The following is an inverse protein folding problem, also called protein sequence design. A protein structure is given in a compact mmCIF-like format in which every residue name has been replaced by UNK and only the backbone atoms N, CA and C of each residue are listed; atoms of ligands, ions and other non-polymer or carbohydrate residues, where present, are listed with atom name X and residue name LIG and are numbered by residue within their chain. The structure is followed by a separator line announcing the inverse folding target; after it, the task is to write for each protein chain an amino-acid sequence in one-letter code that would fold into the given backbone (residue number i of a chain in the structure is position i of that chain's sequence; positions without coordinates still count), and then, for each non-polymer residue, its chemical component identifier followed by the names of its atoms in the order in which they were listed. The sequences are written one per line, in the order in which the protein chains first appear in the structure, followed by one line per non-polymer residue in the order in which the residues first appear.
data_IF_495329600257
#
_entry.id   IF_495329600257
#
_cell.length_a   1.000
_cell.length_b   1.000
_cell.length_c   1.000
_cell.angle_alpha   90.00
_cell.angle_beta   90.00
_cell.angle_gamma   90.00
#
_symmetry.space_group_name_H-M   'P 1'
#
loop_
_entity.id
_entity.type
_entity.pdbx_description
1 polymer ?
#
# COMPACT_ATOMS: atom_id res chain seq x y z
N UNK A 1 -11.87 -33.21 92.32
CA UNK A 1 -11.52 -34.56 91.72
C UNK A 1 -11.12 -34.11 90.59
N UNK A 2 -9.91 -34.24 90.21
CA UNK A 2 -9.42 -34.47 88.29
C UNK A 2 -9.78 -33.96 87.57
N UNK A 3 -9.75 -32.72 86.21
CA UNK A 3 -8.30 -33.33 85.70
C UNK A 3 -8.79 -33.21 84.54
N UNK A 4 -8.63 -31.90 83.74
CA UNK A 4 -7.93 -32.09 82.24
C UNK A 4 -8.27 -30.75 81.25
N UNK A 5 -7.17 -30.06 81.22
CA UNK A 5 -7.14 -29.02 79.99
C UNK A 5 -7.34 -29.80 78.67
N UNK A 6 -8.17 -28.90 77.60
CA UNK A 6 -7.72 -28.66 76.14
C UNK A 6 -7.70 -27.53 75.61
N UNK A 7 -6.74 -26.84 75.07
CA UNK A 7 -6.73 -25.31 74.51
C UNK A 7 -7.01 -25.40 73.28
N UNK A 8 -7.60 -25.26 72.00
CA UNK A 8 -7.72 -25.50 70.98
C UNK A 8 -7.22 -24.45 70.13
N UNK A 9 -6.11 -24.03 69.77
CA UNK A 9 -5.72 -22.98 69.21
C UNK A 9 -6.54 -23.42 67.03
N UNK A 10 -7.10 -22.59 66.76
CA UNK A 10 -7.63 -22.12 64.98
C UNK A 10 -6.67 -21.73 65.12
N UNK A 11 -5.94 -22.35 63.99
CA UNK A 11 -5.06 -21.79 62.39
C UNK A 11 -6.00 -22.24 61.57
N UNK A 12 -6.49 -21.03 61.14
CA UNK A 12 -6.83 -20.88 59.95
C UNK A 12 -5.84 -20.91 58.97
N UNK A 13 -5.94 -21.76 57.81
CA UNK A 13 -5.19 -22.13 56.73
C UNK A 13 -5.85 -21.52 55.38
N UNK A 14 -5.49 -20.51 55.20
CA UNK A 14 -5.93 -19.88 54.05
C UNK A 14 -5.33 -20.46 52.75
N UNK A 15 -5.38 -21.62 52.06
CA UNK A 15 -5.08 -22.07 50.55
C UNK A 15 -5.45 -21.19 49.61
N UNK A 16 -4.52 -20.17 49.23
CA UNK A 16 -4.56 -19.55 47.96
C UNK A 16 -4.75 -20.26 47.30
N UNK A 17 -5.86 -20.57 46.27
CA UNK A 17 -6.38 -21.10 44.91
C UNK A 17 -5.90 -20.26 43.85
N UNK A 18 -4.66 -20.04 43.99
CA UNK A 18 -3.97 -20.06 42.42
C UNK A 18 -5.12 -20.20 41.16
N UNK A 19 -5.81 -19.22 40.77
CA UNK A 19 -6.34 -19.81 39.20
C UNK A 19 -5.14 -19.88 38.35
N UNK A 20 -4.68 -20.74 37.75
CA UNK A 20 -4.00 -21.49 36.47
C UNK A 20 -4.64 -21.16 35.13
N UNK A 21 -4.41 -19.63 34.55
CA UNK A 21 -5.04 -19.15 33.20
C UNK A 21 -4.21 -20.20 32.43
N UNK A 22 -5.09 -21.44 32.23
CA UNK A 22 -4.46 -22.25 30.88
C UNK A 22 -4.34 -21.40 29.29
N UNK A 23 -3.46 -21.27 29.40
CA UNK A 23 -2.69 -21.03 28.06
C UNK A 23 -2.63 -22.11 27.24
N UNK A 24 -2.88 -21.65 25.69
CA UNK A 24 -3.04 -22.57 24.73
C UNK A 24 -1.90 -23.26 24.86
N UNK A 25 -2.21 -24.84 24.32
CA UNK A 25 -1.25 -25.77 25.20
C UNK A 25 -1.27 -26.56 23.44
N UNK A 26 -0.07 -25.88 22.31
CA UNK A 26 -0.02 -26.87 21.24
C UNK A 26 -0.06 -28.22 21.43
N UNK A 27 -0.92 -28.96 20.73
CA UNK A 27 -1.22 -30.44 20.75
C UNK A 27 -0.27 -31.38 20.53
N UNK A 28 0.99 -31.02 20.98
CA UNK A 28 2.11 -31.98 21.46
C UNK A 28 1.74 -33.10 22.50
N UNK A 29 2.30 -34.34 21.78
CA UNK A 29 2.33 -35.45 23.10
C UNK A 29 3.56 -35.06 23.82
N UNK A 30 2.98 -35.63 25.13
CA UNK A 30 3.97 -34.89 26.15
C UNK A 30 5.51 -35.89 26.45
N UNK A 31 5.79 -36.95 25.68
CA UNK A 31 6.73 -37.65 25.66
C UNK A 31 7.35 -36.46 24.36
N UNK A 32 7.79 -35.54 23.77
CA UNK A 32 7.72 -34.32 22.57
C UNK A 32 8.36 -33.50 23.57
N UNK A 33 7.45 -32.93 24.58
CA UNK A 33 8.00 -31.78 25.51
C UNK A 33 8.61 -31.42 26.41
N UNK A 34 9.95 -30.67 25.65
CA UNK A 34 11.18 -30.01 26.68
C UNK A 34 10.43 -29.09 28.21
N UNK A 35 11.02 -29.83 28.86
CA UNK A 35 10.55 -29.16 30.03
C UNK A 35 11.89 -28.84 31.34
N UNK A 36 11.25 -28.42 32.50
CA UNK A 36 12.60 -27.59 33.01
C UNK A 36 13.42 -26.46 33.04
N UNK A 37 14.52 -26.71 33.45
CA UNK A 37 16.05 -25.99 32.84
C UNK A 37 16.69 -26.08 31.56
N UNK A 38 15.55 -27.21 30.95
CA UNK A 38 15.99 -27.64 29.42
C UNK A 38 15.22 -26.11 28.47
N UNK A 39 13.92 -26.01 28.94
CA UNK A 39 13.04 -25.37 28.48
C UNK A 39 13.57 -23.96 28.65
N UNK A 40 13.81 -23.58 29.82
CA UNK A 40 14.40 -22.36 30.48
C UNK A 40 15.83 -21.79 29.61
N UNK A 41 16.78 -22.91 28.73
CA UNK A 41 17.69 -22.27 27.69
C UNK A 41 17.31 -22.58 26.54
N UNK A 42 16.13 -22.62 26.14
CA UNK A 42 15.34 -22.56 24.77
C UNK A 42 15.47 -20.81 24.27
N UNK A 43 15.49 -20.42 23.07
CA UNK A 43 14.99 -19.61 22.58
C UNK A 43 13.65 -19.80 21.98
N UNK A 44 12.57 -19.10 22.73
CA UNK A 44 11.17 -19.33 22.33
C UNK A 44 10.88 -17.92 21.66
N UNK A 45 10.31 -17.73 20.48
CA UNK A 45 10.02 -16.46 19.95
C UNK A 45 8.41 -17.15 19.95
N UNK A 46 7.98 -15.65 20.73
CA UNK A 46 6.70 -15.25 20.74
C UNK A 46 5.98 -14.77 19.47
N UNK A 47 4.57 -14.92 19.04
CA UNK A 47 4.91 -14.49 17.49
C UNK A 47 2.68 -13.63 17.50
N UNK A 48 2.87 -12.63 17.23
CA UNK A 48 1.50 -12.15 16.86
C UNK A 48 0.53 -12.44 17.24
N UNK A 49 -0.55 -12.18 17.28
CA UNK A 49 -1.99 -13.18 17.47
C UNK A 49 -2.31 -11.99 16.14
N UNK A 50 -3.40 -13.12 15.80
CA UNK A 50 -4.77 -12.41 14.60
C UNK A 50 -5.69 -11.54 15.38
N UNK A 51 -6.23 -11.66 16.60
CA UNK A 51 -7.02 -10.69 17.29
C UNK A 51 -6.16 -9.20 17.67
N UNK A 52 -4.94 -9.36 18.30
CA UNK A 52 -4.39 -8.21 18.84
C UNK A 52 -4.04 -7.39 17.31
N UNK A 53 -3.57 -7.94 15.85
CA UNK A 53 -2.89 -7.34 15.01
C UNK A 53 -4.52 -6.75 14.24
N UNK A 54 -5.52 -7.31 13.89
CA UNK A 54 -6.67 -6.40 13.91
C UNK A 54 -7.38 -5.66 14.72
N UNK A 55 -7.19 -5.96 16.22
CA UNK A 55 -7.29 -4.62 16.86
C UNK A 55 -6.46 -3.41 16.50
N UNK A 56 -5.33 -3.48 16.53
CA UNK A 56 -4.24 -2.55 16.26
C UNK A 56 -4.50 -1.73 15.10
N UNK A 57 -5.21 -2.54 14.21
CA UNK A 57 -5.56 -2.31 12.72
C UNK A 57 -6.87 -1.29 12.50
N UNK A 58 -8.00 -1.89 13.31
CA UNK A 58 -8.77 -0.89 13.82
C UNK A 58 -9.10 0.18 14.41
N UNK A 59 -8.14 0.23 15.43
CA UNK A 59 -7.56 1.28 16.40
C UNK A 59 -7.21 2.67 15.45
N UNK A 60 -6.36 1.85 14.58
CA UNK A 60 -5.61 3.01 13.05
C UNK A 60 -6.64 3.35 12.53
N UNK A 61 -7.65 2.45 11.88
CA UNK A 61 -8.58 2.74 11.03
C UNK A 61 -9.23 4.02 11.31
N UNK A 62 -10.30 3.91 12.40
CA UNK A 62 -10.44 5.17 13.81
C UNK A 62 -9.77 6.41 13.41
N UNK A 63 -8.34 5.91 14.05
CA UNK A 63 -7.52 7.04 14.13
C UNK A 63 -7.42 8.02 12.36
N UNK A 64 -7.60 7.34 11.14
CA UNK A 64 -7.64 7.74 10.04
C UNK A 64 -8.67 8.04 9.65
N UNK A 65 -9.83 7.83 9.91
CA UNK A 65 -11.29 8.99 9.90
C UNK A 65 -11.11 9.91 10.41
N UNK A 66 -11.01 9.79 11.97
CA UNK A 66 -10.77 11.42 12.96
C UNK A 66 -10.29 12.26 11.82
N UNK A 67 -9.13 11.83 11.32
CA UNK A 67 -7.66 13.17 10.20
C UNK A 67 -8.62 13.02 8.63
N UNK A 68 -9.52 12.67 8.49
CA UNK A 68 -10.31 12.43 7.17
C UNK A 68 -9.51 11.73 6.00
N UNK A 69 -8.82 10.80 6.53
CA UNK A 69 -7.73 10.41 5.47
C UNK A 69 -8.56 8.25 5.52
N UNK A 70 -7.66 7.91 4.28
CA UNK A 70 -7.65 6.46 4.13
C UNK A 70 -6.23 5.99 4.23
N UNK A 71 -5.99 5.13 4.91
CA UNK A 71 -5.05 4.49 5.15
C UNK A 71 -4.82 2.41 4.65
N UNK A 72 -3.66 1.80 4.16
CA UNK A 72 -3.25 0.91 4.30
C UNK A 72 -2.43 0.08 6.06
N UNK A 73 -2.65 -0.81 6.18
CA UNK A 73 -2.29 -1.61 7.37
C UNK A 73 -1.84 -2.87 7.19
N UNK A 74 -0.53 -3.06 7.16
CA UNK A 74 0.17 -4.42 7.19
C UNK A 74 0.48 -4.73 8.56
N UNK A 75 0.33 -6.31 8.87
CA UNK A 75 0.96 -6.52 10.13
C UNK A 75 1.41 -8.25 9.56
N UNK A 76 3.08 -7.97 9.92
CA UNK A 76 3.60 -9.39 10.13
C UNK A 76 4.42 -10.42 11.73
N UNK A 77 4.28 -11.33 11.21
CA UNK A 77 4.91 -12.10 12.29
C UNK A 77 6.15 -11.60 12.32
N UNK A 78 7.14 -12.29 13.17
CA UNK A 78 8.62 -12.56 13.65
C UNK A 78 9.55 -12.87 12.51
N UNK A 79 8.39 -14.08 12.05
CA UNK A 79 8.96 -14.66 10.50
C UNK A 79 9.22 -13.93 9.31
N UNK A 80 8.17 -13.21 8.92
CA UNK A 80 8.03 -12.17 8.47
C UNK A 80 6.53 -12.28 7.37
N UNK A 81 5.77 -13.87 7.96
CA UNK A 81 4.14 -14.04 7.31
C UNK A 81 3.51 -12.99 7.46
N UNK A 82 2.71 -13.21 6.76
CA UNK A 82 1.52 -11.79 6.66
C UNK A 82 0.57 -12.64 7.83
N UNK A 83 0.18 -11.67 9.01
CA UNK A 83 -1.01 -11.88 10.08
C UNK A 83 -2.34 -11.06 9.84
N UNK A 84 -2.12 -9.72 9.12
CA UNK A 84 -3.19 -9.11 8.85
C UNK A 84 -3.15 -8.30 8.35
N UNK A 85 -3.92 -8.04 6.73
CA UNK A 85 -3.48 -6.58 6.31
C UNK A 85 -5.22 -6.36 5.99
N UNK A 86 -4.88 -4.92 6.01
CA UNK A 86 -6.52 -4.25 5.90
C UNK A 86 -6.24 -2.73 4.99
N UNK A 87 -7.14 -2.75 4.21
CA UNK A 87 -7.18 -1.48 2.98
C UNK A 87 -8.33 -0.92 2.93
N UNK A 88 -8.06 0.41 3.45
CA UNK A 88 -9.08 1.42 3.50
C UNK A 88 -9.80 2.04 2.08
N UNK A 89 -11.01 2.43 2.04
CA UNK A 89 -12.07 2.35 0.97
C UNK A 89 -11.01 3.23 0.69
N UNK A 90 -11.27 3.50 -1.49
CA UNK A 90 -10.39 4.35 -1.76
C UNK A 90 -8.82 3.98 -2.31
N UNK A 91 -8.48 3.39 -1.04
CA UNK A 91 -6.41 3.17 -1.19
C UNK A 91 -6.49 2.70 -2.81
N UNK A 92 -4.89 3.20 -2.90
CA UNK A 92 -4.24 2.18 -4.31
C UNK A 92 -3.05 1.21 -4.20
N UNK A 93 -3.25 0.44 -4.69
CA UNK A 93 -2.37 -0.62 -5.10
C UNK A 93 -0.89 -0.16 -3.81
N UNK A 94 -0.37 0.75 -4.41
CA UNK A 94 1.00 1.45 -3.49
C UNK A 94 0.93 1.52 -2.21
N UNK A 95 -0.24 1.84 -1.70
CA UNK A 95 0.03 2.08 -0.57
C UNK A 95 -0.11 0.83 0.23
N UNK A 96 -0.95 -0.32 -0.02
CA UNK A 96 -0.44 -1.53 0.41
C UNK A 96 0.78 -2.27 -0.04
N UNK A 97 1.21 -2.46 -0.91
CA UNK A 97 2.53 -1.98 -1.43
C UNK A 97 3.41 -1.89 -0.35
N UNK A 98 3.40 -0.24 -0.27
CA UNK A 98 4.01 0.15 0.56
C UNK A 98 4.36 0.01 2.05
N UNK A 99 2.70 -0.67 2.90
CA UNK A 99 2.40 -0.99 3.62
C UNK A 99 3.16 -2.00 4.17
N UNK A 100 3.54 -2.96 3.53
CA UNK A 100 3.93 -4.28 3.72
C UNK A 100 5.42 -4.12 3.30
N UNK A 101 5.97 -3.18 2.66
CA UNK A 101 7.43 -3.11 2.92
C UNK A 101 8.03 -1.96 4.03
N UNK A 102 6.94 -1.16 4.72
CA UNK A 102 7.30 -0.76 5.78
C UNK A 102 7.50 -1.50 7.09
N UNK A 103 6.46 -2.48 7.13
CA UNK A 103 6.51 -3.09 8.08
C UNK A 103 7.39 -4.34 7.89
N UNK A 104 8.09 -5.18 6.84
CA UNK A 104 9.30 -5.65 6.60
C UNK A 104 10.09 -5.11 6.84
N UNK A 105 10.23 -3.63 6.84
CA UNK A 105 11.68 -3.22 6.83
C UNK A 105 12.23 -3.00 8.42
N UNK A 106 10.78 -2.83 9.41
CA UNK A 106 10.94 -2.79 10.61
C UNK A 106 11.17 -3.80 11.41
N UNK A 107 10.68 -4.80 10.73
CA UNK A 107 11.06 -6.25 11.13
C UNK A 107 12.51 -6.36 10.84
N UNK A 108 13.05 -5.85 9.50
CA UNK A 108 14.59 -6.90 8.95
C UNK A 108 15.77 -5.92 10.06
N UNK A 109 15.03 -4.20 10.10
CA UNK A 109 16.18 -3.11 10.82
C UNK A 109 15.95 -3.70 12.40
N UNK A 110 14.85 -4.13 12.55
CA UNK A 110 14.33 -4.30 14.26
C UNK A 110 14.30 -3.09 14.98
N UNK A 111 13.57 -1.91 14.08
CA UNK A 111 13.67 -0.46 14.05
C UNK A 111 12.19 0.52 13.37
N UNK A 112 12.32 1.58 13.81
CA UNK A 112 11.11 2.51 13.03
C UNK A 112 11.95 2.34 11.17
N UNK A 113 10.83 2.30 10.79
CA UNK A 113 11.10 2.69 9.36
C UNK A 113 11.46 3.82 9.09
N UNK A 114 11.28 5.03 9.71
CA UNK A 114 11.98 6.51 9.83
C UNK A 114 13.00 6.52 10.08
N UNK A 115 13.85 5.87 10.79
CA UNK A 115 15.45 5.60 11.22
C UNK A 115 16.10 5.76 9.30
N UNK A 116 15.61 5.00 8.79
CA UNK A 116 16.29 4.58 7.46
C UNK A 116 16.16 5.48 6.55
N UNK A 117 14.35 6.16 6.35
CA UNK A 117 13.76 7.63 6.10
C UNK A 117 15.44 8.88 6.71
N UNK A 118 15.59 9.28 7.75
CA UNK A 118 16.45 10.06 7.46
C UNK A 118 17.74 9.43 7.66
N UNK A 119 18.17 8.41 7.86
CA UNK A 119 19.59 7.95 7.13
C UNK A 119 19.62 8.83 5.61
N UNK A 120 18.37 8.04 4.75
CA UNK A 120 18.53 8.46 2.98
C UNK A 120 18.30 10.68 3.18
N UNK A 121 17.90 10.91 3.98
CA UNK A 121 17.40 12.56 4.38
C UNK A 121 18.73 13.00 3.90
N UNK A 122 19.74 12.62 5.18
CA UNK A 122 21.14 12.89 5.34
C UNK A 122 22.19 12.75 4.14
N UNK A 123 21.64 11.07 3.71
CA UNK A 123 22.95 10.93 2.19
C UNK A 123 21.84 10.18 1.86
N UNK A 124 21.60 10.85 0.46
CA UNK A 124 20.74 10.13 -0.36
C UNK A 124 21.02 9.08 -1.36
N UNK A 125 22.58 9.22 -1.25
CA UNK A 125 23.32 8.06 -2.23
C UNK A 125 22.77 6.62 -1.94
N UNK A 126 22.86 6.49 -0.01
CA UNK A 126 22.35 5.24 0.55
C UNK A 126 21.33 4.79 0.30
N UNK A 127 20.22 5.59 -0.95
CA UNK A 127 18.71 4.60 -0.51
C UNK A 127 18.67 3.35 -1.43
N UNK A 128 20.14 3.61 -3.03
CA UNK A 128 19.95 2.32 -3.71
C UNK A 128 20.53 1.11 -2.83
N UNK A 129 21.65 1.29 -1.86
CA UNK A 129 22.22 0.17 -0.95
C UNK A 129 20.77 -0.05 -0.29
N UNK A 130 19.95 0.57 0.10
CA UNK A 130 18.74 0.28 1.09
C UNK A 130 18.03 -0.64 0.40
N UNK A 131 17.61 -0.20 -0.23
CA UNK A 131 16.91 -0.90 -1.71
C UNK A 131 17.36 -2.47 -1.76
N UNK A 132 18.49 -2.37 -2.54
CA UNK A 132 19.12 -3.62 -2.58
C UNK A 132 19.28 -4.74 -1.48
N UNK A 133 19.24 -3.77 0.02
CA UNK A 133 18.73 -4.95 1.41
C UNK A 133 17.16 -5.34 1.67
N UNK A 134 16.68 -5.06 0.68
CA UNK A 134 15.21 -5.03 0.63
C UNK A 134 14.21 -4.02 1.90
N UNK A 135 15.22 -3.03 2.47
CA UNK A 135 14.84 -1.55 3.31
C UNK A 135 13.65 -0.86 2.13
N UNK A 136 12.56 -0.52 2.66
CA UNK A 136 12.31 0.94 1.91
C UNK A 136 12.44 1.97 3.08
N UNK A 137 13.32 2.88 2.85
CA UNK A 137 13.38 3.99 3.90
C UNK A 137 12.29 5.35 3.76
N UNK A 138 10.77 4.82 4.12
CA UNK A 138 10.07 5.54 4.32
C UNK A 138 9.06 5.20 5.77
N UNK A 139 8.68 6.42 6.30
CA UNK A 139 7.91 6.27 7.38
C UNK A 139 6.88 5.37 7.67
N UNK A 140 6.20 4.98 8.56
CA UNK A 140 5.36 3.99 8.73
C UNK A 140 4.91 2.79 8.95
N UNK A 141 6.77 1.92 9.59
CA UNK A 141 6.83 0.90 9.55
C UNK A 141 7.27 0.78 10.92
N UNK A 142 6.98 0.01 12.16
CA UNK A 142 7.01 0.46 13.53
C UNK A 142 7.14 -1.26 14.29
N UNK A 143 8.36 -1.51 14.68
CA UNK A 143 8.22 -3.28 15.82
C UNK A 143 7.22 -3.64 16.44
N UNK A 144 6.66 -4.61 16.95
CA UNK A 144 6.26 -4.96 17.79
C UNK A 144 6.75 -5.94 18.89
N UNK A 145 7.12 -5.08 19.91
CA UNK A 145 7.92 -5.55 20.90
C UNK A 145 7.16 -5.74 22.01
N UNK A 146 7.36 -7.39 22.86
CA UNK A 146 6.69 -7.85 24.03
C UNK A 146 7.67 -8.19 25.28
N UNK A 147 7.94 -8.06 25.99
CA UNK A 147 8.51 -8.57 27.11
C UNK A 147 10.04 -8.74 26.81
N UNK A 148 10.84 -7.46 25.70
CA UNK A 148 11.99 -7.97 25.32
C UNK A 148 12.42 -8.36 23.61
N UNK A 149 11.17 -9.13 23.35
CA UNK A 149 11.35 -9.75 22.05
C UNK A 149 10.39 -9.42 21.41
N UNK A 150 10.77 -9.24 19.44
CA UNK A 150 9.83 -9.38 18.64
C UNK A 150 9.30 -10.13 18.44
N UNK A 151 7.68 -9.57 18.10
CA UNK A 151 6.82 -10.59 18.15
C UNK A 151 6.25 -10.19 16.48
N UNK A 152 6.62 -9.21 15.82
CA UNK A 152 6.16 -8.89 14.46
C UNK A 152 6.57 -7.38 14.29
N UNK A 153 5.84 -6.67 13.24
CA UNK A 153 5.88 -5.46 12.92
C UNK A 153 4.75 -5.23 12.10
N UNK A 154 4.62 -3.71 12.38
CA UNK A 154 3.29 -2.78 11.36
C UNK A 154 3.64 -1.79 10.67
N UNK A 155 3.64 -1.96 9.49
CA UNK A 155 3.43 -1.02 8.63
C UNK A 155 1.97 -0.15 8.00
N UNK A 156 1.77 1.39 7.38
CA UNK A 156 0.93 1.65 7.93
C UNK A 156 0.87 2.88 6.25
N UNK A 157 0.24 2.90 5.50
CA UNK A 157 0.77 3.80 4.36
C UNK A 157 -0.59 4.12 3.55
N UNK A 158 -0.36 5.51 3.57
CA UNK A 158 -2.00 5.95 2.62
C UNK A 158 -1.94 7.73 2.17
N UNK A 159 -1.81 8.12 3.74
CA UNK A 159 -1.22 9.57 3.73
C UNK A 159 -0.14 10.18 3.68
N UNK A 160 -0.09 11.34 3.33
CA UNK A 160 0.95 12.35 3.50
C UNK A 160 1.42 12.88 4.79
N UNK A 161 2.26 13.06 5.83
CA UNK A 161 2.43 13.36 6.67
C UNK A 161 2.26 14.62 7.16
N UNK A 162 1.66 14.72 8.15
CA UNK A 162 1.28 16.13 9.04
C UNK A 162 1.58 16.05 10.09
N UNK A 163 3.28 16.08 10.79
CA UNK A 163 3.26 15.82 11.71
C UNK A 163 2.83 16.92 12.83
N UNK A 164 3.15 18.29 12.33
CA UNK A 164 2.71 19.21 13.47
C UNK A 164 0.97 19.89 13.66
N UNK A 165 0.64 19.04 13.06
CA UNK A 165 -0.98 18.64 13.48
C UNK A 165 -1.58 17.17 13.70
N UNK A 166 -0.48 16.37 13.78
CA UNK A 166 -0.56 15.48 14.90
C UNK A 166 -0.93 14.12 14.30
N UNK A 167 -0.62 14.03 12.78
CA UNK A 167 -0.61 13.22 11.99
C UNK A 167 0.51 12.31 10.99
N UNK A 168 0.41 11.19 11.21
CA UNK A 168 1.47 10.29 9.61
C UNK A 168 0.78 8.79 9.88
N UNK A 169 1.34 8.06 9.00
CA UNK A 169 1.47 6.81 9.00
C UNK A 169 2.13 6.36 10.04
N UNK A 170 3.07 6.51 10.99
CA UNK A 170 3.51 6.21 11.88
C UNK A 170 3.34 6.51 13.19
N UNK A 171 2.37 7.40 13.33
CA UNK A 171 2.06 8.50 14.66
C UNK A 171 0.65 7.39 14.66
N UNK A 172 -0.13 7.10 13.59
CA UNK A 172 -1.41 6.10 13.82
C UNK A 172 -1.15 5.11 14.28
N UNK A 173 -0.05 3.63 13.86
CA UNK A 173 0.37 2.77 13.78
C UNK A 173 0.95 2.97 15.32
N UNK A 174 1.86 4.19 15.88
CA UNK A 174 2.31 3.97 17.61
C UNK A 174 0.89 4.23 18.52
N UNK A 175 -0.05 5.33 17.90
CA UNK A 175 -1.53 5.54 18.70
C UNK A 175 -1.77 4.32 18.79
N UNK A 176 -2.05 3.72 18.31
CA UNK A 176 -2.69 2.38 17.88
C UNK A 176 -2.01 1.04 18.49
N UNK A 177 -1.22 0.55 18.57
CA UNK A 177 -0.60 0.07 19.45
C UNK A 177 -0.17 0.29 20.92
N UNK A 178 -0.14 1.71 21.30
CA UNK A 178 -0.42 2.62 22.62
C UNK A 178 -2.01 1.82 23.13
N UNK A 179 -2.89 2.22 22.22
CA UNK A 179 -4.27 1.96 22.66
C UNK A 179 -4.33 0.81 22.94
N UNK A 180 -3.77 -0.62 22.21
CA UNK A 180 -4.04 -1.89 22.39
C UNK A 180 -3.14 -2.65 23.05
N UNK A 181 -2.08 -2.29 23.15
CA UNK A 181 -0.56 -3.02 23.95
C UNK A 181 0.16 -2.28 24.91
N UNK A 182 -0.47 -1.07 25.65
CA UNK A 182 0.20 -0.54 26.42
C UNK A 182 1.15 0.74 25.74
N UNK A 183 1.66 1.64 26.65
CA UNK A 183 3.00 2.44 26.51
C UNK A 183 3.91 2.24 25.21
N UNK A 184 3.90 2.57 24.35
CA UNK A 184 5.23 2.35 23.23
C UNK A 184 6.15 3.50 23.31
N UNK A 185 7.43 2.89 22.66
CA UNK A 185 8.46 4.61 22.80
C UNK A 185 8.65 5.22 21.76
N UNK A 186 9.18 6.30 22.06
CA UNK A 186 9.03 7.33 21.27
C UNK A 186 9.32 7.10 19.99
N UNK A 187 8.79 8.09 19.34
CA UNK A 187 8.99 7.67 17.87
C UNK A 187 10.54 8.69 16.92
N UNK A 188 11.20 7.94 16.21
CA UNK A 188 11.93 8.74 15.98
C UNK A 188 12.17 9.96 15.31
N UNK A 189 12.39 11.22 15.53
CA UNK A 189 12.75 12.08 15.14
C UNK A 189 12.09 12.37 13.74
N UNK A 190 11.98 13.71 13.45
CA UNK A 190 11.11 13.89 12.08
C UNK A 190 12.46 15.31 11.44
N UNK A 191 13.54 15.05 10.56
CA UNK A 191 14.54 15.76 9.73
C UNK A 191 13.85 16.72 8.71
N UNK A 192 14.04 18.06 8.58
CA UNK A 192 13.79 19.14 7.70
C UNK A 192 14.45 18.00 6.24
N UNK A 193 13.37 17.89 5.07
CA UNK A 193 13.92 17.45 3.88
C UNK A 193 14.52 18.39 2.96
N UNK A 194 15.57 18.34 2.04
CA UNK A 194 15.75 19.41 1.35
C UNK A 194 14.75 20.00 0.46
N UNK A 195 14.36 21.38 0.17
CA UNK A 195 14.02 21.47 -1.00
C UNK A 195 13.99 21.05 -2.46
N UNK A 196 13.52 20.52 -2.81
CA UNK A 196 14.17 20.72 -4.54
C UNK A 196 13.26 21.42 -5.59
N UNK A 197 14.21 22.19 -6.15
CA UNK A 197 13.14 23.22 -7.04
C UNK A 197 12.40 22.61 -8.17
N UNK A 198 11.28 23.06 -8.17
CA UNK A 198 10.21 22.36 -9.29
C UNK A 198 11.09 23.09 -10.71
N UNK A 199 11.53 22.24 -11.97
CA UNK A 199 12.27 22.28 -13.13
C UNK A 199 10.95 21.70 -14.30
N UNK A 200 9.99 20.73 -13.98
CA UNK A 200 9.24 20.19 -14.70
C UNK A 200 7.64 20.53 -14.33
N UNK A 201 6.77 20.86 -15.53
CA UNK A 201 5.28 20.78 -15.14
C UNK A 201 4.45 20.14 -14.50
N UNK A 202 3.94 20.02 -13.79
CA UNK A 202 3.29 18.90 -13.24
C UNK A 202 1.80 18.96 -14.17
N UNK A 203 1.84 17.93 -14.76
CA UNK A 203 -0.03 17.52 -15.48
C UNK A 203 -0.90 17.18 -14.32
N UNK A 204 -2.23 17.85 -14.10
CA UNK A 204 -3.19 17.69 -13.72
C UNK A 204 -4.41 16.86 -13.75
N UNK A 205 -4.44 15.44 -13.25
CA UNK A 205 -5.34 14.42 -13.39
C UNK A 205 -6.59 14.84 -12.14
N UNK A 206 -8.06 14.98 -12.81
CA UNK A 206 -8.71 15.13 -11.93
C UNK A 206 -10.09 13.86 -12.45
N UNK A 207 -10.03 13.01 -11.48
CA UNK A 207 -11.26 12.08 -11.37
C UNK A 207 -12.90 12.64 -10.72
N UNK A 208 -13.91 12.74 -11.56
CA UNK A 208 -15.23 13.01 -11.07
C UNK A 208 -15.52 11.86 -9.89
N UNK A 209 -16.84 12.41 -9.50
CA UNK A 209 -17.35 11.24 -8.39
C UNK A 209 -18.15 10.23 -9.71
N UNK A 210 -17.51 8.60 -9.30
CA UNK A 210 -18.87 8.21 -10.68
C UNK A 210 -19.92 7.80 -10.42
N UNK A 211 -20.54 7.98 -11.62
CA UNK A 211 -22.41 7.90 -11.40
C UNK A 211 -22.54 6.36 -13.02
N UNK A 212 -23.54 6.35 -11.44
CA UNK A 212 -23.84 4.94 -12.69
C UNK A 212 -24.83 4.96 -13.54
N UNK A 213 -24.31 4.17 -14.11
CA UNK A 213 -24.87 3.61 -15.56
C UNK A 213 -26.04 3.03 -16.19
N UNK A 214 -26.28 2.12 -15.00
CA UNK A 214 -27.00 0.85 -15.01
C UNK A 214 -28.81 1.06 -14.38
N UNK A 215 -29.22 0.62 -15.11
CA UNK A 215 -30.97 0.52 -15.13
C UNK A 215 -31.11 0.82 -13.55
N UNK A 216 -32.19 1.77 -13.02
CA UNK A 216 -32.91 2.24 -11.70
C UNK A 216 -33.00 0.82 -10.89
N UNK A 217 -34.04 0.16 -12.39
CA UNK A 217 -34.73 -1.64 -11.43
C UNK A 217 -33.48 -2.57 -10.95
N UNK A 218 -31.63 -2.63 -11.22
CA UNK A 218 -31.00 -3.56 -11.39
C UNK A 218 -29.94 -2.69 -10.22
N UNK A 219 -30.10 -1.26 -10.47
CA UNK A 219 -29.44 -0.44 -8.99
C UNK A 219 -29.93 -1.00 -7.76
N UNK A 220 -29.01 -1.64 -7.17
CA UNK A 220 -29.12 -1.57 -5.63
C UNK A 220 -29.26 -0.16 -4.81
N UNK A 221 -30.09 -0.26 -4.34
CA UNK A 221 -30.78 1.45 -3.75
C UNK A 221 -31.03 1.34 -2.29
N UNK A 222 -30.96 2.96 -2.31
CA UNK A 222 -31.21 3.14 -0.45
C UNK A 222 -29.92 2.70 -0.01
N UNK A 223 -29.63 1.89 1.70
CA UNK A 223 -28.23 2.14 2.30
C UNK A 223 -27.69 1.08 1.85
N UNK A 224 -28.08 -0.20 1.59
CA UNK A 224 -28.02 -1.72 0.68
C UNK A 224 -26.70 -1.23 -0.22
N UNK A 225 -26.95 0.16 -1.32
CA UNK A 225 -26.10 0.55 -2.02
C UNK A 225 -24.57 1.55 -1.50
N UNK A 226 -25.01 2.14 -0.83
CA UNK A 226 -23.49 3.02 -0.18
C UNK A 226 -22.50 1.70 0.01
N UNK A 227 -22.42 0.44 0.50
CA UNK A 227 -21.91 -0.56 0.84
C UNK A 227 -21.62 -1.48 -0.72
N UNK A 228 -21.70 -1.06 -1.16
CA UNK A 228 -21.50 -1.84 -3.18
C UNK A 228 -20.83 -1.46 -3.99
N UNK A 229 -19.56 -0.92 -4.31
CA UNK A 229 -18.98 -0.75 -5.42
C UNK A 229 -18.90 -1.42 -6.71
N UNK A 230 -19.62 -0.79 -7.65
CA UNK A 230 -19.31 -1.19 -9.35
C UNK A 230 -17.95 -1.32 -9.90
N UNK A 231 -17.28 -2.78 -10.04
CA UNK A 231 -16.60 -2.67 -11.05
C UNK A 231 -16.97 -2.77 -12.50
N UNK A 232 -16.72 -1.71 -13.20
CA UNK A 232 -16.72 -1.86 -14.85
C UNK A 232 -15.80 -1.79 -15.59
N UNK A 233 -15.45 -2.46 -16.53
CA UNK A 233 -14.34 -2.88 -17.71
C UNK A 233 -14.67 -2.34 -18.83
N UNK A 234 -13.74 -2.01 -19.32
CA UNK A 234 -13.38 -1.75 -20.96
C UNK A 234 -13.96 -3.16 -21.75
N UNK A 235 -15.02 -3.27 -23.04
CA UNK A 235 -15.38 -4.03 -23.57
C UNK A 235 -14.13 -4.36 -24.59
N UNK A 236 -14.01 -5.66 -25.04
CA UNK A 236 -12.64 -5.76 -26.57
C UNK A 236 -13.34 -4.89 -27.44
N UNK A 237 -15.05 -4.56 -27.95
CA UNK A 237 -15.09 -3.97 -28.77
C UNK A 237 -14.40 -2.12 -28.56
N UNK A 238 -14.47 -1.65 -27.20
CA UNK A 238 -14.37 -0.07 -27.09
C UNK A 238 -12.55 -0.40 -27.02
N UNK A 239 -11.66 -0.90 -26.28
CA UNK A 239 -10.35 -1.65 -26.81
C UNK A 239 -9.85 -1.26 -27.94
N UNK A 240 -10.39 -1.94 -28.46
CA UNK A 240 -9.94 -1.87 -30.31
C UNK A 240 -10.36 -0.98 -31.24
N UNK A 241 -12.16 0.09 -30.54
CA UNK A 241 -11.84 1.24 -31.42
C UNK A 241 -11.43 2.15 -30.91
N UNK A 242 -10.47 2.04 -29.56
CA UNK A 242 -9.88 3.41 -28.53
C UNK A 242 -8.26 2.65 -29.90
N UNK A 243 -7.89 1.77 -30.32
CA UNK A 243 -6.82 1.62 -30.60
C UNK A 243 -6.62 2.06 -31.69
N UNK A 244 -7.65 1.35 -32.88
CA UNK A 244 -8.03 2.08 -33.98
C UNK A 244 -7.83 3.48 -34.08
N UNK A 245 -8.38 4.30 -33.23
CA UNK A 245 -8.71 5.71 -33.31
C UNK A 245 -7.13 6.22 -32.83
N UNK A 246 -6.22 5.83 -32.25
CA UNK A 246 -5.00 6.02 -31.54
C UNK A 246 -4.24 5.76 -32.85
N UNK A 247 -4.01 5.00 -33.61
CA UNK A 247 -3.57 4.46 -35.00
C UNK A 247 -3.44 5.31 -35.94
N UNK A 248 -5.00 5.65 -36.46
CA UNK A 248 -5.99 6.94 -37.54
C UNK A 248 -4.67 7.94 -37.10
N UNK A 249 -5.10 8.48 -35.57
CA UNK A 249 -4.23 9.52 -35.71
C UNK A 249 -2.73 9.86 -35.73
N UNK A 250 -2.03 8.71 -35.27
CA UNK A 250 -0.62 8.64 -35.38
C UNK A 250 -0.09 8.07 -37.26
N UNK A 251 -0.99 7.71 -37.66
CA UNK A 251 -0.77 7.59 -39.47
C UNK A 251 -0.90 9.01 -39.57
N UNK A 252 -1.94 9.58 -39.41
CA UNK A 252 -2.08 11.35 -40.18
C UNK A 252 -0.65 11.70 -39.91
N UNK A 253 -0.10 11.60 -39.13
CA UNK A 253 1.03 12.09 -38.59
C UNK A 253 2.72 11.14 -38.87
N UNK A 254 2.39 10.84 -39.69
CA UNK A 254 3.40 10.23 -40.42
C UNK A 254 4.18 9.19 -39.14
N UNK A 255 3.64 9.02 -37.94
CA UNK A 255 4.23 8.40 -37.07
C UNK A 255 3.39 6.90 -36.43
N UNK A 256 4.56 6.16 -36.04
CA UNK A 256 4.12 4.56 -35.77
C UNK A 256 4.65 4.19 -34.56
N UNK A 257 3.63 3.64 -33.96
CA UNK A 257 3.34 3.05 -32.44
C UNK A 257 2.78 1.60 -31.71
N UNK A 258 3.27 1.16 -30.83
CA UNK A 258 2.84 -0.08 -30.52
C UNK A 258 2.14 0.20 -29.03
N UNK A 259 0.51 -0.33 -28.60
CA UNK A 259 -0.37 0.03 -27.84
C UNK A 259 -0.69 -1.40 -27.00
N UNK A 260 -0.94 -0.96 -26.06
CA UNK A 260 -1.70 -2.32 -24.49
C UNK A 260 -2.64 -1.47 -24.01
N UNK A 261 -3.84 -2.10 -24.05
CA UNK A 261 -5.23 -1.39 -22.98
C UNK A 261 -5.33 -3.11 -22.24
N UNK A 262 -5.53 -2.39 -20.94
CA UNK A 262 -6.17 -3.58 -19.75
C UNK A 262 -7.02 -3.33 -18.95
N UNK A 263 -7.83 -4.32 -18.61
CA UNK A 263 -8.56 -3.90 -18.10
C UNK A 263 -8.52 -3.62 -16.47
N UNK A 264 -9.46 -3.78 -15.52
CA UNK A 264 -9.06 -3.21 -14.43
C UNK A 264 -8.52 -4.11 -13.60
N UNK A 265 -8.40 -5.64 -13.54
CA UNK A 265 -7.59 -6.68 -13.03
C UNK A 265 -5.85 -6.33 -13.76
N UNK A 266 -5.43 -5.55 -14.63
CA UNK A 266 -4.28 -5.43 -15.08
C UNK A 266 -4.21 -6.63 -16.29
N UNK A 267 -5.31 -7.57 -17.20
CA UNK A 267 -5.23 -8.42 -17.93
C UNK A 267 -5.34 -7.50 -19.19
N UNK A 268 -4.41 -8.07 -20.44
CA UNK A 268 -4.53 -7.06 -21.74
C UNK A 268 -5.87 -7.25 -22.69
N UNK A 269 -6.64 -6.91 -22.74
CA UNK A 269 -8.23 -6.48 -23.29
C UNK A 269 -7.84 -6.53 -25.06
N UNK A 270 -6.64 -5.93 -25.05
CA UNK A 270 -6.38 -5.65 -26.68
C UNK A 270 -4.55 -5.20 -26.47
N UNK A 271 -3.86 -5.60 -27.71
CA UNK A 271 -2.54 -4.91 -27.84
C UNK A 271 -2.26 -4.99 -29.06
N UNK A 272 -1.94 -4.13 -29.54
CA UNK A 272 -1.30 -3.89 -31.37
C UNK A 272 0.61 -3.67 -31.19
N UNK A 273 0.50 -3.70 -32.80
CA UNK A 273 2.02 -3.05 -32.80
C UNK A 273 1.83 -2.78 -33.85
N UNK A 274 2.28 -1.65 -34.40
CA UNK A 274 1.95 -0.86 -36.28
C UNK A 274 3.54 -1.38 -36.74
N UNK A 275 3.25 -1.53 -38.07
CA UNK A 275 4.53 -1.78 -38.64
C UNK A 275 5.48 -1.28 -38.54
N UNK A 276 6.62 -1.45 -38.56
CA UNK A 276 8.14 -0.17 -38.36
C UNK A 276 8.32 -0.22 -36.99
N UNK A 277 7.48 -0.77 -35.50
CA UNK A 277 7.82 -0.69 -34.26
C UNK A 277 8.77 -1.99 -34.08
N UNK A 278 9.45 -1.25 -32.96
CA UNK A 278 10.64 -2.56 -32.44
C UNK A 278 9.60 -3.31 -31.08
N UNK A 279 10.10 -4.09 -30.77
CA UNK A 279 9.89 -4.80 -29.54
C UNK A 279 9.91 -4.06 -28.38
N UNK A 280 10.93 -2.84 -28.19
CA UNK A 280 10.83 -1.92 -26.85
C UNK A 280 9.39 -0.74 -27.06
N UNK A 281 9.06 -0.36 -27.86
CA UNK A 281 7.72 -0.18 -27.41
C UNK A 281 6.74 -0.56 -27.63
N UNK A 282 6.43 -2.01 -27.82
CA UNK A 282 5.48 -3.02 -26.85
C UNK A 282 5.33 -2.72 -25.56
N UNK A 283 6.84 -3.24 -25.50
CA UNK A 283 7.46 -3.95 -23.67
C UNK A 283 7.26 -2.19 -23.03
N UNK A 284 7.08 -1.01 -23.65
CA UNK A 284 7.10 0.19 -22.54
C UNK A 284 5.39 0.33 -22.66
N UNK A 285 4.63 -0.22 -23.64
CA UNK A 285 3.16 0.43 -24.01
C UNK A 285 2.70 -0.51 -22.78
N UNK A 286 2.88 -1.80 -22.58
CA UNK A 286 3.11 -2.78 -21.51
C UNK A 286 3.04 -2.27 -19.82
N UNK A 287 4.30 -1.71 -19.46
CA UNK A 287 4.67 -1.45 -18.66
C UNK A 287 4.09 0.13 -18.43
N UNK A 288 3.69 1.02 -19.55
CA UNK A 288 3.05 2.27 -19.12
C UNK A 288 1.98 2.34 -19.03
N UNK A 289 0.82 1.13 -19.57
CA UNK A 289 -0.46 1.04 -19.02
C UNK A 289 -0.33 0.10 -17.25
N UNK A 290 0.56 -0.80 -17.03
CA UNK A 290 0.50 -1.19 -15.44
C UNK A 290 0.83 0.35 -14.51
N UNK A 291 1.49 0.59 -14.75
CA UNK A 291 1.70 2.13 -14.47
C UNK A 291 0.71 2.52 -13.99
N UNK A 292 0.43 2.97 -14.87
CA UNK A 292 -1.34 4.22 -14.94
C UNK A 292 -1.89 3.11 -14.52
N UNK A 293 -2.61 1.96 -14.65
CA UNK A 293 -3.21 1.60 -14.02
C UNK A 293 -3.32 1.10 -11.89
N UNK A 294 -1.61 0.43 -11.80
CA UNK A 294 -1.60 0.97 -10.66
C UNK A 294 -1.50 2.44 -9.83
N UNK A 295 -1.13 3.21 -10.73
CA UNK A 295 -0.52 4.30 -9.75
C UNK A 295 -2.07 4.85 -9.89
N UNK A 296 -3.05 4.63 -10.28
CA UNK A 296 -4.06 5.68 -10.56
C UNK A 296 -4.23 7.16 -11.28
N UNK A 297 -2.43 6.87 -12.03
CA UNK A 297 -2.34 8.57 -12.29
C UNK A 297 -1.68 7.95 -14.00
N UNK A 298 -1.66 9.18 -14.73
CA UNK A 298 -1.07 9.36 -15.82
C UNK A 298 0.77 9.05 -15.67
N UNK A 299 1.01 8.61 -16.88
CA UNK A 299 2.54 8.33 -16.61
C UNK A 299 3.48 9.67 -16.24
N UNK A 300 2.71 10.50 -17.25
CA UNK A 300 3.30 11.99 -17.48
C UNK A 300 3.15 12.95 -16.18
N UNK A 301 2.43 12.50 -15.31
CA UNK A 301 2.28 12.97 -13.60
C UNK A 301 3.41 12.30 -13.17
N UNK A 302 3.56 11.27 -13.26
CA UNK A 302 4.88 11.05 -12.96
C UNK A 302 6.65 11.30 -12.92
N UNK A 303 6.26 11.13 -14.25
CA UNK A 303 7.70 11.70 -14.81
C UNK A 303 7.94 13.21 -14.68
N UNK A 304 6.69 14.03 -14.86
CA UNK A 304 7.52 15.19 -14.02
C UNK A 304 7.72 15.18 -12.67
N UNK A 305 7.14 14.32 -11.58
CA UNK A 305 7.65 14.63 -10.42
C UNK A 305 9.07 14.32 -10.52
N UNK A 306 9.25 12.60 -10.98
CA UNK A 306 10.96 12.41 -11.24
C UNK A 306 11.99 13.87 -11.53
N UNK A 307 11.56 14.61 -13.05
CA UNK A 307 11.97 15.49 -13.28
C UNK A 307 12.33 16.66 -11.89
N UNK A 308 11.04 16.80 -11.07
CA UNK A 308 11.53 17.53 -9.63
C UNK A 308 11.52 17.15 -8.96
N UNK A 309 12.20 15.91 -8.83
CA UNK A 309 12.59 15.26 -7.67
C UNK A 309 13.42 13.71 -8.03
N UNK A 310 14.43 14.31 -8.79
CA UNK A 310 15.45 13.09 -9.30
C UNK A 310 16.05 11.94 -8.83
N UNK A 311 15.97 11.97 -6.99
CA UNK A 311 16.58 11.66 -5.69
C UNK A 311 15.45 10.22 -5.57
N UNK A 312 14.67 10.29 -6.27
CA UNK A 312 13.25 9.18 -5.80
C UNK A 312 13.33 8.49 -7.12
N UNK A 313 14.26 8.54 -8.20
CA UNK A 313 14.58 7.36 -9.35
C UNK A 313 14.40 5.76 -8.99
N UNK A 314 14.88 5.64 -7.90
CA UNK A 314 15.28 4.84 -7.26
C UNK A 314 14.10 3.33 -6.76
N UNK A 315 13.11 4.69 -5.82
CA UNK A 315 11.87 3.77 -5.82
C UNK A 315 10.91 3.47 -6.54
N UNK A 316 10.69 4.22 -7.37
CA UNK A 316 9.47 4.01 -8.12
C UNK A 316 9.63 2.84 -9.11
N UNK A 317 10.85 2.53 -9.83
CA UNK A 317 11.37 2.01 -11.07
C UNK A 317 11.95 0.67 -10.36
N UNK A 318 12.48 0.50 -9.32
CA UNK A 318 12.89 -0.72 -8.79
C UNK A 318 12.12 -1.40 -7.78
N UNK A 319 11.18 -0.73 -7.02
CA UNK A 319 10.23 -1.20 -6.10
C UNK A 319 8.91 -1.97 -6.95
N UNK A 320 8.66 -1.03 -8.03
CA UNK A 320 7.16 -1.11 -8.23
C UNK A 320 7.46 -1.07 -10.36
N UNK A 321 8.32 -1.68 -10.53
CA UNK A 321 8.73 -1.59 -11.98
C UNK A 321 8.08 -0.90 -13.35
N UNK A 322 7.89 0.76 -12.76
CA UNK A 322 6.86 2.10 -12.71
C UNK A 322 8.18 2.22 -14.14
N UNK A 323 7.46 2.34 -15.04
CA UNK A 323 7.55 3.47 -16.21
C UNK A 323 7.10 4.90 -16.00
N UNK A 324 8.00 5.71 -16.38
CA UNK A 324 7.22 7.31 -15.81
C UNK A 324 7.23 8.33 -17.17
N UNK A 325 7.78 7.56 -18.46
CA UNK A 325 7.27 8.28 -19.54
C UNK A 325 6.24 8.54 -20.50
N UNK A 326 5.84 9.74 -20.63
CA UNK A 326 4.46 9.77 -20.82
C UNK A 326 3.76 8.89 -21.88
N UNK A 327 2.77 8.54 -21.84
CA UNK A 327 1.90 7.11 -22.67
C UNK A 327 1.38 6.00 -22.18
N UNK A 328 1.39 6.47 -20.70
CA UNK A 328 0.17 5.71 -19.94
C UNK A 328 -0.74 6.21 -19.17
N UNK A 329 -1.94 6.37 -19.47
CA UNK A 329 -3.18 6.58 -18.92
C UNK A 329 -4.26 5.57 -18.28
N UNK A 330 -4.86 5.88 -17.06
CA UNK A 330 -6.21 5.36 -16.38
C UNK A 330 -7.33 5.74 -17.61
N UNK A 331 -7.93 4.50 -17.98
CA UNK A 331 -9.10 4.69 -18.57
C UNK A 331 -10.06 4.96 -17.55
N UNK A 332 -10.61 6.61 -17.42
CA UNK A 332 -11.28 6.44 -16.28
C UNK A 332 -13.04 7.32 -17.32
N UNK A 333 -13.83 7.06 -17.16
CA UNK A 333 -15.42 7.47 -17.81
C UNK A 333 -16.43 7.11 -16.84
N UNK A 334 -16.89 8.50 -16.71
CA UNK A 334 -17.68 9.24 -15.69
C UNK A 334 -17.42 8.75 -14.46
N UNK A 335 -15.86 9.05 -14.35
CA UNK A 335 -15.58 8.97 -12.79
C UNK A 335 -15.09 8.08 -12.15
N UNK A 336 -15.48 6.76 -13.07
CA UNK A 336 -15.10 5.15 -13.23
C UNK A 336 -14.06 4.85 -13.60
N UNK A 337 -12.89 3.88 -13.58
CA UNK A 337 -12.05 3.76 -13.86
C UNK A 337 -12.26 2.33 -14.16
N UNK A 338 -12.44 1.97 -15.88
CA UNK A 338 -12.54 0.33 -16.46
C UNK A 338 -11.28 -0.25 -17.09
N UNK A 339 -10.02 0.57 -16.81
CA UNK A 339 -8.78 -0.32 -17.32
C UNK A 339 -7.80 0.96 -17.84
N UNK A 340 -6.77 0.79 -18.18
CA UNK A 340 -5.52 1.16 -18.17
C UNK A 340 -5.06 1.13 -19.53
N UNK A 341 -4.59 2.51 -20.22
CA UNK A 341 -4.00 2.49 -22.39
C UNK A 341 -2.58 2.60 -21.94
N UNK A 342 -1.90 2.30 -22.77
CA UNK A 342 -0.24 2.43 -22.53
C UNK A 342 0.36 2.36 -24.21
N UNK A 343 0.69 3.54 -24.50
CA UNK A 343 1.58 3.43 -25.88
C UNK A 343 2.97 3.62 -26.05
N UNK A 344 4.01 3.44 -26.36
CA UNK A 344 5.27 3.11 -26.59
C UNK A 344 5.31 2.98 -28.21
N UNK A 345 6.34 4.09 -28.89
CA UNK A 345 7.13 3.70 -29.67
C UNK A 345 7.56 5.23 -30.58
N UNK A 346 6.87 6.44 -30.14
CA UNK A 346 7.24 7.46 -30.29
C UNK A 346 7.29 8.86 -28.91
N UNK A 347 7.77 9.71 -29.37
CA UNK A 347 7.93 11.26 -28.24
C UNK A 347 6.00 11.92 -28.83
N UNK A 348 5.32 11.31 -29.53
CA UNK A 348 3.87 11.58 -28.98
C UNK A 348 2.37 10.21 -28.37
N UNK A 349 3.58 9.71 -27.54
CA UNK A 349 2.50 8.39 -27.28
C UNK A 349 1.48 8.62 -26.38
N UNK A 350 1.54 9.56 -26.02
CA UNK A 350 0.58 10.41 -24.89
C UNK A 350 -0.39 11.00 -25.28
N UNK A 351 -0.55 11.75 -26.63
CA UNK A 351 -1.07 12.75 -27.50
C UNK A 351 -1.80 11.40 -28.40
N UNK A 352 -1.60 10.68 -28.84
CA UNK A 352 -2.26 9.12 -29.44
C UNK A 352 -3.03 8.49 -28.54
N UNK A 353 -2.88 8.34 -27.17
CA UNK A 353 -3.92 7.74 -25.97
C UNK A 353 -4.70 8.79 -25.79
N UNK A 354 -4.71 10.24 -25.46
CA UNK A 354 -5.63 11.04 -25.35
C UNK A 354 -6.39 11.00 -26.80
N UNK A 355 -6.05 11.02 -27.60
CA UNK A 355 -6.31 11.06 -29.39
C UNK A 355 -7.89 10.09 -29.02
N UNK A 356 -7.42 8.61 -28.95
CA UNK A 356 -7.78 7.46 -29.07
C UNK A 356 -9.31 7.25 -27.95
N UNK A 357 -8.59 7.49 -26.46
CA UNK A 357 -9.44 7.70 -25.47
C UNK A 357 -11.02 8.67 -26.08
N UNK A 358 -10.66 9.96 -26.76
CA UNK A 358 -11.40 11.00 -26.97
C UNK A 358 -12.48 10.96 -27.88
N UNK A 359 -11.69 10.14 -28.73
CA UNK A 359 -12.83 9.67 -29.99
C UNK A 359 -13.72 8.79 -29.92
N UNK A 360 -13.75 7.78 -28.86
CA UNK A 360 -14.38 6.73 -28.16
C UNK A 360 -15.63 7.35 -27.14
N UNK A 361 -14.64 7.71 -26.46
CA UNK A 361 -15.44 8.45 -24.86
C UNK A 361 -15.78 9.98 -24.89
N UNK A 362 -15.32 10.78 -25.63
CA UNK A 362 -15.68 12.38 -26.04
C UNK A 362 -15.47 13.08 -24.67
N UNK A 363 -16.48 13.66 -24.02
CA UNK A 363 -15.75 14.37 -22.84
C UNK A 363 -16.37 13.80 -21.48
N UNK A 364 -16.48 12.66 -21.47
CA UNK A 364 -16.51 11.32 -20.29
C UNK A 364 -15.34 11.12 -19.63
N UNK A 365 -14.56 10.77 -20.98
CA UNK A 365 -13.14 10.86 -20.76
C UNK A 365 -12.21 11.03 -19.95
N UNK A 366 -11.84 11.12 -18.53
CA UNK A 366 -10.88 12.30 -18.27
C UNK A 366 -9.42 11.89 -18.45
N UNK A 367 -8.68 12.91 -18.90
CA UNK A 367 -7.00 13.52 -19.47
C UNK A 367 -6.49 14.03 -18.91
N UNK A 368 -5.35 14.33 -18.95
CA UNK A 368 -4.27 14.75 -18.32
C UNK A 368 -4.37 16.12 -18.92
N UNK A 369 -4.21 17.22 -18.38
CA UNK A 369 -4.35 18.83 -18.22
C UNK A 369 -3.00 19.99 -17.83
N UNK A 370 -1.94 20.29 -18.84
CA UNK A 370 -1.21 20.80 -19.00
C UNK A 370 -0.83 21.98 -18.41
N UNK A 371 -0.33 22.48 -17.56
CA UNK A 371 -0.07 23.85 -17.15
C UNK A 371 0.54 24.80 -18.54
N UNK A 372 -0.24 25.88 -18.45
CA UNK A 372 0.23 26.68 -19.71
C UNK A 372 1.41 27.45 -19.46
#
# INVERSE_FOLDING_TARGET
MNKRMIKANFYLAITSMGIALSGNTQNASSKFVVSGSAAKAMLDTTSINLETAEKITMACERLAEEEEVSISVYVIDNDGNNVYMHRMDGERWVNTATAEMKAQTALTIRGPSKERMNQVIRNPSEEWQQIELGVFSNSGGLPIIVDDQLIGAIGVGGSAPRVEEGWSDEICAHKAMTEVMGPQPPLAEDIPRPRTPTVAPVPRFSVETPTSNLPPEFVVSGDAAAEIRNGAQISGDAARNVAQACRAWSTEREDTMSLVILDPSGVAVHGERMDGQVNTGIQAAMLRAQTALQSRDPTSVRGAGLANRPYGLPRSVLLFEWHLEPGGLPIVVDGQMIGAIGVGGSKNDEACAIAGLQSVFGDRVAVPVYPN
#
